data_IF_577513338266
#
_entry.id   IF_577513338266
#
_cell.length_a   1.000
_cell.length_b   1.000
_cell.length_c   1.000
_cell.angle_alpha   90.00
_cell.angle_beta   90.00
_cell.angle_gamma   90.00
#
_symmetry.space_group_name_H-M   'P 1'
#
loop_
_entity.id
_entity.type
_entity.pdbx_description
1 polymer ?
#
# COMPACT_ATOMS: atom_id res chain seq x y z
N UNK A 1 -20.65 -8.61 7.25
CA UNK A 1 -19.46 -9.49 7.11
C UNK A 1 -17.97 -8.51 6.92
N UNK A 2 -18.27 -7.59 6.22
CA UNK A 2 -17.11 -5.92 6.03
C UNK A 2 -16.78 -5.36 7.31
N UNK A 3 -17.69 -5.04 8.45
CA UNK A 3 -17.51 -4.48 9.89
C UNK A 3 -16.65 -4.96 10.71
N UNK A 4 -16.99 -6.48 10.50
CA UNK A 4 -16.16 -7.35 11.86
C UNK A 4 -14.93 -7.37 11.36
N UNK A 5 -14.66 -7.88 10.14
CA UNK A 5 -13.11 -7.41 9.42
C UNK A 5 -12.48 -5.71 9.79
N UNK A 6 -13.13 -4.99 9.85
CA UNK A 6 -12.51 -3.76 9.95
C UNK A 6 -12.42 -3.53 11.12
N UNK A 7 -13.01 -4.23 12.36
CA UNK A 7 -12.65 -3.95 13.92
C UNK A 7 -11.46 -4.95 14.54
N UNK A 8 -10.75 -5.67 13.64
CA UNK A 8 -9.94 -6.73 13.71
C UNK A 8 -8.21 -6.29 13.33
N UNK A 9 -8.46 -5.24 12.68
CA UNK A 9 -7.01 -4.83 11.68
C UNK A 9 -6.62 -3.52 12.71
N UNK A 10 -5.57 -3.09 13.19
CA UNK A 10 -5.07 -1.98 13.74
C UNK A 10 -5.33 -0.43 13.79
N UNK A 11 -5.49 0.07 14.08
CA UNK A 11 -6.21 1.28 13.07
C UNK A 11 -4.70 2.56 13.52
N UNK A 12 -4.11 3.09 11.85
CA UNK A 12 -3.10 3.16 11.68
C UNK A 12 -3.45 4.83 10.94
N UNK A 13 -2.40 5.73 11.12
CA UNK A 13 -2.54 7.39 10.98
C UNK A 13 -2.45 7.17 8.94
N UNK A 14 -3.21 7.82 8.48
CA UNK A 14 -2.79 8.11 7.11
C UNK A 14 -2.06 9.34 6.82
N UNK A 15 -1.50 9.57 5.68
CA UNK A 15 -1.02 10.78 5.08
C UNK A 15 -2.17 12.10 4.97
N UNK A 16 -3.06 12.07 5.01
CA UNK A 16 -4.37 12.95 5.15
C UNK A 16 -4.46 13.43 6.38
N UNK A 17 -3.96 12.28 7.57
CA UNK A 17 -4.71 12.41 9.20
C UNK A 17 -5.39 11.61 9.36
N UNK A 18 -6.01 10.81 8.96
CA UNK A 18 -6.85 10.31 9.28
C UNK A 18 -6.96 9.03 9.90
N UNK A 19 -7.44 8.55 11.39
CA UNK A 19 -7.20 7.32 11.41
C UNK A 19 -8.21 5.95 10.83
N UNK A 20 -7.33 4.99 10.23
CA UNK A 20 -8.54 4.31 9.63
C UNK A 20 -7.86 2.51 9.74
N UNK A 21 -8.77 1.11 9.63
CA UNK A 21 -8.02 0.38 9.83
C UNK A 21 -6.78 0.41 8.63
N UNK A 22 -6.15 -0.68 9.30
CA UNK A 22 -4.72 -1.24 8.08
C UNK A 22 -5.38 -2.07 6.88
N UNK A 23 -5.01 -1.34 5.96
CA UNK A 23 -5.35 -2.23 4.37
C UNK A 23 -4.28 -2.16 3.51
N UNK A 24 -3.85 -3.81 3.72
CA UNK A 24 -2.61 -4.14 2.87
C UNK A 24 -2.32 -3.61 1.45
N UNK A 25 -3.88 -3.46 1.00
CA UNK A 25 -3.81 -3.49 -0.62
C UNK A 25 -3.83 -2.10 -0.77
N UNK A 26 -3.57 -0.72 0.12
CA UNK A 26 -3.46 0.39 -0.16
C UNK A 26 -1.89 0.72 0.08
N UNK A 27 -0.60 -0.58 0.41
CA UNK A 27 0.49 -0.56 0.45
C UNK A 27 1.09 -1.05 -0.53
N UNK A 28 0.46 -1.88 -1.24
CA UNK A 28 0.08 -2.33 -2.91
C UNK A 28 -0.15 -1.51 -3.92
N UNK A 29 -0.90 -0.41 -3.75
CA UNK A 29 -1.32 0.29 -4.96
C UNK A 29 0.08 1.49 -4.48
N UNK A 30 0.20 1.98 -3.48
CA UNK A 30 1.23 2.82 -3.27
C UNK A 30 2.85 2.23 -4.01
N UNK A 31 2.85 1.00 -3.46
CA UNK A 31 4.34 0.69 -4.26
C UNK A 31 3.99 0.76 -5.88
N UNK A 32 3.06 0.25 -6.66
CA UNK A 32 2.71 0.44 -7.82
C UNK A 32 3.12 1.99 -8.19
N UNK A 33 1.98 2.68 -7.74
CA UNK A 33 2.12 4.39 -8.14
C UNK A 33 2.99 5.11 -7.89
N UNK A 34 4.02 5.06 -6.92
CA UNK A 34 5.01 5.46 -6.59
C UNK A 34 6.56 5.08 -7.43
N UNK A 35 6.36 3.48 -7.21
CA UNK A 35 7.87 3.05 -8.56
C UNK A 35 7.85 3.88 -10.06
N UNK A 36 6.65 3.43 -10.31
CA UNK A 36 5.96 4.36 -11.52
C UNK A 36 6.52 5.75 -11.77
N UNK A 37 6.57 6.61 -10.99
CA UNK A 37 7.04 7.81 -11.04
C UNK A 37 8.84 7.96 -10.74
N UNK A 38 9.23 6.77 -10.30
CA UNK A 38 10.89 6.31 -9.72
C UNK A 38 11.10 6.42 -11.20
N UNK A 39 10.92 5.19 -12.49
CA UNK A 39 10.49 5.14 -13.51
C UNK A 39 10.94 6.56 -14.19
N UNK A 40 9.85 6.99 -14.38
CA UNK A 40 9.55 8.50 -15.45
C UNK A 40 10.83 9.59 -14.83
N UNK A 41 10.99 9.05 -13.83
CA UNK A 41 12.06 10.30 -12.95
C UNK A 41 13.40 10.49 -13.12
N UNK A 42 13.67 8.88 -12.78
CA UNK A 42 14.76 8.17 -12.41
C UNK A 42 15.48 7.09 -13.04
N UNK A 43 15.26 6.84 -14.10
CA UNK A 43 15.52 5.33 -15.00
C UNK A 43 15.81 4.30 -14.26
N UNK A 44 14.68 3.99 -13.08
CA UNK A 44 14.62 2.93 -12.06
C UNK A 44 13.55 2.59 -13.01
N UNK A 45 13.90 1.01 -13.09
CA UNK A 45 12.72 0.05 -13.21
C UNK A 45 11.64 -0.35 -12.25
N UNK A 46 10.11 0.42 -12.86
CA UNK A 46 8.74 0.06 -11.83
C UNK A 46 8.90 -1.21 -11.09
N UNK A 47 8.19 -1.44 -9.91
CA UNK A 47 8.28 -2.66 -9.03
C UNK A 47 7.19 -3.23 -10.18
N UNK A 48 6.53 -4.44 -10.29
CA UNK A 48 5.44 -5.53 -10.93
C UNK A 48 4.37 -5.50 -9.79
N UNK A 49 3.04 -6.15 -9.83
CA UNK A 49 2.25 -6.25 -8.59
C UNK A 49 2.36 -7.72 -8.08
N UNK A 50 3.17 -8.39 -8.07
CA UNK A 50 3.46 -9.64 -7.48
C UNK A 50 4.85 -9.25 -6.82
N UNK A 51 5.55 -8.64 -6.92
CA UNK A 51 7.14 -7.76 -6.09
C UNK A 51 6.07 -6.74 -5.03
N UNK A 52 5.14 -6.25 -5.34
CA UNK A 52 4.33 -5.43 -4.13
C UNK A 52 3.52 -5.92 -3.19
N UNK A 53 2.87 -7.15 -4.11
CA UNK A 53 2.71 -7.66 -2.84
C UNK A 53 3.04 -8.87 -1.79
N UNK A 54 4.36 -9.15 -2.85
CA UNK A 54 5.51 -9.90 -1.70
C UNK A 54 6.21 -9.19 -0.64
N UNK A 55 6.26 -8.13 -0.92
CA UNK A 55 6.73 -6.63 0.05
C UNK A 55 5.66 -6.34 0.93
N UNK A 56 4.12 -6.43 0.63
CA UNK A 56 3.50 -6.16 1.45
C UNK A 56 3.22 -7.27 2.95
N UNK A 57 3.60 -8.17 2.23
CA UNK A 57 3.48 -9.17 3.26
C UNK A 57 4.86 -9.01 4.35
N UNK A 58 5.69 -8.78 4.21
CA UNK A 58 7.12 -8.59 5.00
C UNK A 58 6.41 -7.51 6.14
#
# INVERSE_FOLDING_TARGET
MTEILQKSRPMVRGTDGFIIPWNRSQIVEQLLTETKLAEQFYEVRAINRQEAEEIANE
#
